data_IF_209280623233
#
_entry.id   IF_209280623233
#
_cell.length_a   1.000
_cell.length_b   1.000
_cell.length_c   1.000
_cell.angle_alpha   90.00
_cell.angle_beta   90.00
_cell.angle_gamma   90.00
#
_symmetry.space_group_name_H-M   'P 1'
#
loop_
_entity.id
_entity.type
_entity.pdbx_description
1 polymer ?
#
# COMPACT_ATOMS: atom_id res chain seq x y z
N UNK A 1 -36.54 -10.73 15.62
CA UNK A 1 -35.85 -9.82 14.78
C UNK A 1 -34.74 -10.44 14.01
N UNK A 2 -33.97 -10.68 13.35
CA UNK A 2 -33.41 -11.41 12.49
C UNK A 2 -32.10 -10.45 13.14
N UNK A 3 -30.86 -11.00 13.66
CA UNK A 3 -29.89 -10.17 14.11
C UNK A 3 -28.89 -10.07 13.07
N UNK A 4 -28.70 -8.64 12.82
CA UNK A 4 -27.91 -8.04 11.60
C UNK A 4 -26.16 -8.48 12.11
N UNK A 5 -25.99 -9.22 10.75
CA UNK A 5 -24.37 -9.58 10.70
C UNK A 5 -23.60 -8.80 10.92
N UNK A 6 -22.87 -8.27 11.92
CA UNK A 6 -21.35 -6.99 11.45
C UNK A 6 -20.51 -7.89 11.49
N UNK A 7 -18.99 -7.22 10.96
CA UNK A 7 -18.04 -7.72 11.14
C UNK A 7 -16.76 -6.75 10.65
N UNK A 8 -16.04 -6.69 11.27
CA UNK A 8 -14.99 -6.01 11.82
C UNK A 8 -13.63 -6.78 10.99
N UNK A 9 -13.01 -5.65 10.28
CA UNK A 9 -11.80 -6.11 9.21
C UNK A 9 -10.74 -4.93 9.02
N UNK A 10 -9.55 -5.15 9.19
CA UNK A 10 -8.14 -4.81 9.21
C UNK A 10 -7.74 -4.69 7.74
N UNK A 11 -7.51 -3.59 7.54
CA UNK A 11 -6.62 -3.47 5.46
C UNK A 11 -5.66 -2.67 5.92
N UNK A 12 -4.50 -3.46 5.80
CA UNK A 12 -3.54 -3.42 6.10
C UNK A 12 -2.45 -1.93 5.03
N UNK A 13 -1.70 -0.97 5.46
CA UNK A 13 -0.35 -0.48 4.66
C UNK A 13 0.28 -1.47 4.34
N UNK A 14 1.04 -0.75 2.63
CA UNK A 14 2.46 -1.33 2.29
C UNK A 14 3.48 -0.27 1.86
N UNK A 15 4.55 -1.08 2.43
CA UNK A 15 5.72 0.06 1.91
C UNK A 15 6.15 -0.96 0.49
N UNK A 16 7.26 0.19 -0.30
CA UNK A 16 7.90 -0.21 -1.09
C UNK A 16 9.21 -0.54 -0.42
N UNK A 17 9.89 -1.85 -0.27
CA UNK A 17 11.62 -2.51 0.53
C UNK A 17 12.53 -1.61 -0.61
N UNK A 18 11.98 -2.12 -2.32
CA UNK A 18 12.70 -1.14 -3.16
C UNK A 18 11.65 -1.17 -4.74
N UNK A 19 11.71 0.06 -5.22
CA UNK A 19 11.05 0.03 -6.42
C UNK A 19 12.56 0.01 -7.44
N UNK A 20 12.84 -0.48 -8.76
CA UNK A 20 13.58 -0.11 -9.92
C UNK A 20 12.39 0.21 -10.71
N UNK A 21 12.52 0.98 -11.98
CA UNK A 21 11.98 1.26 -13.10
C UNK A 21 13.04 0.79 -14.01
N UNK A 22 12.43 -0.64 -14.50
CA UNK A 22 13.19 -1.33 -15.74
C UNK A 22 13.47 -0.70 -17.13
N UNK A 23 12.08 -0.07 -17.65
CA UNK A 23 11.93 0.30 -18.96
C UNK A 23 10.26 1.23 -18.85
N UNK A 24 10.37 1.99 -19.60
CA UNK A 24 8.45 2.80 -19.96
C UNK A 24 8.46 1.65 -21.53
N UNK A 25 6.91 1.41 -21.20
CA UNK A 25 6.20 0.62 -22.04
C UNK A 25 5.55 1.53 -23.05
N UNK A 26 5.09 0.66 -24.41
CA UNK A 26 4.50 1.46 -25.38
C UNK A 26 3.15 2.15 -25.18
N UNK A 27 2.58 1.01 -24.13
CA UNK A 27 0.94 1.79 -23.34
C UNK A 27 1.27 2.97 -22.38
N UNK A 28 2.14 3.70 -22.11
CA UNK A 28 1.98 4.64 -21.17
C UNK A 28 2.60 4.12 -19.69
N UNK A 29 2.98 2.87 -19.52
CA UNK A 29 3.16 2.21 -18.36
C UNK A 29 4.71 2.04 -18.26
N UNK A 30 4.91 1.32 -17.13
CA UNK A 30 6.56 1.21 -16.63
C UNK A 30 6.59 -0.18 -16.45
N UNK A 31 7.71 -1.28 -16.95
CA UNK A 31 8.49 -2.29 -16.24
C UNK A 31 8.83 -1.79 -15.06
N UNK A 32 8.60 -2.43 -14.17
CA UNK A 32 9.34 -2.28 -13.02
C UNK A 32 9.80 -3.53 -12.16
N UNK A 33 10.81 -3.44 -11.50
CA UNK A 33 11.16 -4.63 -10.08
C UNK A 33 10.85 -3.86 -8.94
N UNK A 34 9.92 -4.63 -7.89
CA UNK A 34 10.26 -3.94 -6.27
C UNK A 34 9.83 -5.44 -5.83
N UNK A 35 10.09 -4.90 -4.72
CA UNK A 35 9.64 -5.96 -3.28
C UNK A 35 9.02 -5.20 -2.59
N UNK A 36 7.58 -5.53 -2.02
CA UNK A 36 6.57 -5.12 -1.11
C UNK A 36 6.61 -5.77 0.28
N UNK A 37 6.31 -5.05 1.17
CA UNK A 37 6.31 -5.36 2.66
C UNK A 37 4.70 -4.85 3.50
N UNK A 38 4.15 -5.70 3.68
CA UNK A 38 2.98 -4.61 4.54
C UNK A 38 3.42 -4.42 5.93
N UNK A 39 2.77 -3.34 6.68
CA UNK A 39 3.20 -2.45 7.44
C UNK A 39 1.96 -2.68 8.67
N UNK A 40 2.04 -2.33 10.12
CA UNK A 40 1.37 -2.49 10.96
C UNK A 40 0.40 -1.36 11.55
N UNK A 41 -0.41 -0.55 10.20
CA UNK A 41 -0.84 0.40 9.49
C UNK A 41 -2.18 -0.18 8.81
N UNK A 42 -3.42 -0.09 9.67
CA UNK A 42 -4.31 -0.50 8.75
C UNK A 42 -5.43 0.75 9.02
N UNK A 43 -6.46 0.39 7.64
CA UNK A 43 -7.81 1.46 7.71
C UNK A 43 -8.52 0.18 8.60
N UNK A 44 -9.88 0.37 9.36
CA UNK A 44 -10.48 -0.16 9.91
C UNK A 44 -12.15 -0.31 9.03
N UNK A 45 -12.45 -1.17 8.92
CA UNK A 45 -13.90 -1.56 8.02
C UNK A 45 -14.98 -2.44 8.95
N UNK A 46 -16.25 -2.14 8.47
CA UNK A 46 -17.08 -2.45 9.18
C UNK A 46 -17.97 -2.83 8.51
N UNK A 47 -18.27 -3.88 8.09
CA UNK A 47 -19.40 -4.59 7.60
C UNK A 47 -20.85 -4.74 8.00
N UNK A 48 -21.84 -4.75 7.70
CA UNK A 48 -23.04 -4.63 8.09
C UNK A 48 -23.64 -5.46 6.75
N UNK A 49 -24.40 -7.17 7.34
CA UNK A 49 -25.23 -7.81 6.55
C UNK A 49 -26.22 -6.67 6.05
N UNK A 50 -27.61 -6.64 5.54
CA UNK A 50 -28.56 -5.67 5.33
C UNK A 50 -29.42 -5.86 4.34
N UNK A 51 -30.96 -5.54 4.95
CA UNK A 51 -31.91 -5.75 3.92
C UNK A 51 -32.21 -4.72 2.56
N UNK A 52 -31.07 -4.31 3.51
CA UNK A 52 -31.55 -2.80 2.35
C UNK A 52 -31.35 -2.97 0.85
N UNK A 53 -32.21 -2.15 -0.06
CA UNK A 53 -32.33 -2.05 -1.41
C UNK A 53 -30.86 -2.10 -2.48
N UNK A 54 -29.87 -1.44 -1.56
CA UNK A 54 -28.62 -1.19 -1.73
C UNK A 54 -27.07 -0.97 -1.16
N UNK A 55 -26.24 -1.24 -1.70
CA UNK A 55 -24.88 -1.48 -0.89
C UNK A 55 -24.53 0.23 -1.03
N UNK A 56 -24.27 0.17 0.41
CA UNK A 56 -23.90 1.42 0.51
C UNK A 56 -21.89 1.52 1.02
N UNK A 57 -21.42 2.39 0.72
CA UNK A 57 -19.95 2.72 1.54
C UNK A 57 -19.99 3.92 1.98
N UNK A 58 -19.45 4.03 3.55
CA UNK A 58 -19.07 5.66 4.03
C UNK A 58 -17.63 5.58 4.53
N UNK A 59 -16.88 6.19 4.26
CA UNK A 59 -15.76 6.65 4.58
C UNK A 59 -16.01 8.04 5.80
N UNK A 60 -14.73 7.46 6.71
CA UNK A 60 -14.66 8.80 7.65
C UNK A 60 -13.12 8.81 8.28
N UNK A 61 -13.26 9.78 9.34
CA UNK A 61 -11.70 9.48 9.89
C UNK A 61 -10.87 10.56 8.75
N UNK A 62 -9.74 10.51 9.86
CA UNK A 62 -8.73 12.04 8.90
C UNK A 62 -8.33 12.12 7.61
N UNK A 63 -8.42 10.98 6.82
CA UNK A 63 -8.02 10.66 5.41
C UNK A 63 -9.22 10.59 4.30
N UNK A 64 -10.76 10.13 4.88
CA UNK A 64 -11.87 10.19 4.07
C UNK A 64 -12.24 11.38 3.43
N UNK A 65 -12.19 13.02 3.29
CA UNK A 65 -12.51 14.27 2.99
C UNK A 65 -12.57 14.34 0.70
N UNK A 66 -11.36 13.35 0.39
CA UNK A 66 -11.21 13.03 -0.74
C UNK A 66 -11.47 11.97 -1.42
N UNK A 67 -12.36 10.88 -0.91
CA UNK A 67 -12.69 9.77 -0.87
C UNK A 67 -14.54 9.70 -1.03
N UNK A 68 -14.85 9.04 -2.80
CA UNK A 68 -16.31 9.25 -2.98
C UNK A 68 -16.45 8.25 -2.29
N UNK A 69 -18.16 8.25 -1.72
CA UNK A 69 -18.60 7.63 -1.10
C UNK A 69 -19.58 6.63 -2.25
N UNK A 70 -19.93 6.98 -3.48
CA UNK A 70 -20.00 6.47 -4.53
C UNK A 70 -19.48 5.92 -6.07
N UNK A 71 -18.58 6.07 -6.10
CA UNK A 71 -17.29 5.69 -7.14
C UNK A 71 -15.79 5.36 -6.43
N UNK A 72 -15.97 4.59 -5.66
CA UNK A 72 -14.56 3.67 -5.30
C UNK A 72 -14.84 2.56 -5.24
N UNK A 73 -13.78 1.84 -5.35
CA UNK A 73 -12.95 0.14 -5.89
C UNK A 73 -13.73 -0.63 -4.69
N UNK A 74 -14.30 -0.67 -3.57
CA UNK A 74 -14.87 -1.06 -2.97
C UNK A 74 -16.21 -1.49 -3.94
N UNK A 75 -17.17 -0.44 -3.86
CA UNK A 75 -18.16 -0.74 -4.51
C UNK A 75 -17.84 -1.39 -6.03
N UNK A 76 -17.22 -1.32 -6.62
CA UNK A 76 -16.78 -1.79 -8.01
C UNK A 76 -16.27 -3.32 -8.14
N UNK A 77 -15.49 -3.85 -6.71
CA UNK A 77 -15.38 -4.80 -6.46
C UNK A 77 -16.52 -6.26 -6.51
N UNK A 78 -17.77 -5.03 -5.21
CA UNK A 78 -18.75 -5.94 -4.91
C UNK A 78 -19.59 -6.08 -6.02
N UNK A 79 -19.52 -4.88 -7.09
CA UNK A 79 -20.79 -5.11 -7.94
C UNK A 79 -19.89 -6.40 -9.84
N UNK A 80 -18.94 -6.08 -9.55
CA UNK A 80 -18.38 -7.09 -10.04
C UNK A 80 -18.42 -8.57 -9.46
N UNK A 81 -18.57 -8.65 -8.10
CA UNK A 81 -18.87 -10.11 -7.99
C UNK A 81 -20.33 -10.13 -7.66
N UNK A 82 -20.89 -9.37 -7.44
CA UNK A 82 -22.65 -9.89 -8.26
C UNK A 82 -23.00 -10.59 -9.11
N UNK A 83 -22.34 -9.54 -10.29
CA UNK A 83 -22.38 -9.64 -11.82
C UNK A 83 -21.52 -11.63 -11.72
N UNK A 84 -20.64 -11.34 -11.23
CA UNK A 84 -19.80 -13.45 -11.27
C UNK A 84 -20.61 -14.22 -10.69
N UNK A 85 -21.68 -13.99 -9.47
CA UNK A 85 -22.11 -15.10 -8.53
C UNK A 85 -23.35 -14.67 -8.02
N UNK A 86 -24.31 -15.48 -8.33
CA UNK A 86 -25.96 -15.90 -8.40
C UNK A 86 -25.69 -15.60 -6.54
N UNK A 87 -24.98 -16.40 -5.80
CA UNK A 87 -25.03 -16.42 -4.03
C UNK A 87 -24.48 -15.27 -3.90
N UNK A 88 -24.43 -14.22 -3.94
CA UNK A 88 -24.00 -12.98 -3.60
C UNK A 88 -24.99 -11.40 -4.63
N UNK A 89 -25.73 -12.31 -5.38
CA UNK A 89 -26.22 -11.23 -6.74
C UNK A 89 -27.09 -10.61 -5.80
N UNK A 90 -28.14 -10.81 -4.81
CA UNK A 90 -28.93 -10.10 -4.04
C UNK A 90 -28.72 -9.76 -2.48
N UNK A 91 -27.39 -10.04 -2.59
CA UNK A 91 -26.76 -9.83 -1.03
C UNK A 91 -26.89 -8.27 -1.06
N UNK A 92 -26.80 -7.10 -0.04
CA UNK A 92 -26.54 -5.72 0.16
C UNK A 92 -25.83 -6.09 1.75
N UNK A 93 -25.08 -4.93 1.76
CA UNK A 93 -24.11 -4.09 2.86
C UNK A 93 -23.73 -3.13 3.01
N UNK A 94 -24.09 -2.25 4.45
CA UNK A 94 -23.43 -1.16 4.58
C UNK A 94 -22.38 -1.50 4.81
N UNK A 95 -21.13 -0.82 4.79
CA UNK A 95 -20.17 -0.60 4.63
C UNK A 95 -19.48 0.65 5.63
N UNK A 96 -18.53 0.76 6.55
CA UNK A 96 -17.97 1.95 7.26
C UNK A 96 -16.65 1.75 7.06
N UNK A 97 -16.00 2.45 6.21
CA UNK A 97 -14.44 2.68 6.70
C UNK A 97 -13.34 3.48 7.21
N UNK A 98 -13.04 3.35 8.23
CA UNK A 98 -12.03 4.28 9.01
C UNK A 98 -11.25 4.44 8.22
N UNK A 99 -10.68 5.93 7.71
CA UNK A 99 -9.38 5.92 7.07
C UNK A 99 -8.15 6.63 7.74
N UNK A 100 -7.21 5.79 8.04
CA UNK A 100 -5.98 5.69 8.69
C UNK A 100 -5.10 5.83 8.41
N UNK A 101 -5.01 5.47 7.23
CA UNK A 101 -4.12 5.49 5.93
C UNK A 101 -4.17 6.76 5.21
N UNK A 102 -3.30 7.57 4.61
CA UNK A 102 -3.23 8.66 3.71
C UNK A 102 -3.33 8.08 2.38
N UNK A 103 -4.26 9.16 2.02
CA UNK A 103 -4.44 8.87 0.79
C UNK A 103 -3.50 9.70 -0.42
N UNK A 104 -3.24 9.16 -1.33
CA UNK A 104 -2.02 9.13 -2.28
C UNK A 104 -0.79 9.42 -1.62
N UNK A 105 -0.61 8.53 -0.92
CA UNK A 105 0.52 8.70 -0.22
C UNK A 105 2.23 7.15 -0.78
N UNK A 106 1.17 6.85 -1.52
CA UNK A 106 2.21 5.38 -2.10
C UNK A 106 2.22 4.21 -1.03
N UNK A 107 1.01 4.02 0.18
CA UNK A 107 0.59 3.38 1.01
C UNK A 107 -0.29 2.50 0.22
N UNK A 108 -0.63 2.05 -0.56
CA UNK A 108 -2.00 1.19 -1.41
C UNK A 108 -3.36 1.37 -0.32
N UNK A 109 -3.72 2.42 0.50
CA UNK A 109 -4.84 2.36 1.39
C UNK A 109 -6.10 1.83 0.33
N UNK A 110 -6.01 2.47 -0.41
CA UNK A 110 -7.77 2.18 -1.46
C UNK A 110 -7.44 0.58 -1.95
N UNK A 111 -6.36 0.47 -2.53
CA UNK A 111 -6.80 -0.68 -3.25
C UNK A 111 -6.50 -2.17 -2.27
N UNK A 112 -6.13 -1.73 -0.81
CA UNK A 112 -5.94 -2.76 0.16
C UNK A 112 -8.07 -2.74 0.62
N UNK A 113 -7.87 -1.69 0.65
CA UNK A 113 -9.84 -2.05 1.36
C UNK A 113 -10.21 -2.92 0.61
N UNK A 114 -10.18 -1.91 -0.92
CA UNK A 114 -11.06 -3.07 -1.92
C UNK A 114 -10.64 -5.13 -2.08
N UNK A 115 -9.66 -5.32 -1.70
CA UNK A 115 -8.97 -6.63 -1.72
C UNK A 115 -9.01 -7.28 -0.27
N UNK A 116 -9.38 -5.99 1.03
CA UNK A 116 -9.87 -7.08 1.87
C UNK A 116 -11.29 -7.24 1.87
N UNK A 117 -11.84 -6.33 1.27
CA UNK A 117 -13.48 -6.80 0.91
C UNK A 117 -14.12 -7.90 -0.13
N UNK A 118 -13.18 -7.91 -0.95
CA UNK A 118 -12.67 -9.13 -2.03
C UNK A 118 -12.62 -10.23 -1.24
N UNK A 119 -11.34 -10.77 -0.54
CA UNK A 119 -11.24 -11.58 0.56
C UNK A 119 -12.35 -11.93 1.46
N UNK A 120 -12.95 -10.98 2.08
CA UNK A 120 -14.16 -11.28 3.22
C UNK A 120 -15.13 -11.92 2.79
N UNK A 121 -15.76 -11.19 1.26
CA UNK A 121 -16.93 -11.79 0.86
C UNK A 121 -16.47 -13.11 -0.06
N UNK A 122 -15.73 -13.74 -0.44
CA UNK A 122 -15.00 -14.86 -0.77
C UNK A 122 -15.29 -15.99 0.47
N UNK A 123 -14.95 -15.53 1.75
CA UNK A 123 -14.68 -16.45 2.29
C UNK A 123 -15.98 -16.33 2.97
N UNK A 124 -16.66 -15.76 2.88
CA UNK A 124 -17.95 -15.35 4.12
C UNK A 124 -19.35 -16.29 3.16
N UNK A 125 -18.80 -15.69 1.73
CA UNK A 125 -20.13 -16.74 0.50
C UNK A 125 -19.71 -17.97 -0.17
N UNK A 126 -18.75 -18.30 0.96
CA UNK A 126 -17.91 -19.42 0.24
C UNK A 126 -18.11 -19.39 -1.84
N UNK A 127 -16.94 -18.35 -2.17
CA UNK A 127 -17.32 -17.83 -3.16
C UNK A 127 -16.33 -18.93 -4.42
N UNK A 128 -16.58 -19.59 -4.75
CA UNK A 128 -16.12 -20.39 -6.19
C UNK A 128 -16.13 -19.32 -7.62
N UNK A 129 -14.30 -18.32 -7.74
CA UNK A 129 -14.63 -17.64 -8.58
C UNK A 129 -13.51 -18.26 -9.15
N UNK A 130 -14.10 -18.41 -11.31
CA UNK A 130 -12.86 -18.52 -11.86
C UNK A 130 -11.87 -17.76 -11.97
N UNK A 131 -10.16 -18.47 -12.04
CA UNK A 131 -9.14 -17.95 -12.17
C UNK A 131 -8.99 -16.47 -13.20
N UNK A 132 -9.73 -17.07 -14.06
CA UNK A 132 -9.68 -15.69 -15.25
C UNK A 132 -10.41 -14.12 -14.24
N UNK A 133 -11.40 -14.62 -13.96
CA UNK A 133 -12.68 -13.65 -13.29
C UNK A 133 -11.96 -13.07 -12.12
N UNK A 134 -11.34 -13.38 -11.58
CA UNK A 134 -10.24 -13.13 -10.01
C UNK A 134 -9.33 -12.54 -10.56
N UNK A 135 -8.33 -12.58 -11.91
CA UNK A 135 -7.54 -11.60 -12.25
C UNK A 135 -8.20 -10.24 -13.01
N UNK A 136 -9.62 -10.44 -13.60
CA UNK A 136 -10.26 -9.31 -14.15
C UNK A 136 -10.78 -8.52 -12.68
N UNK A 137 -11.03 -8.86 -11.36
CA UNK A 137 -11.72 -8.13 -10.63
C UNK A 137 -9.76 -7.72 -9.92
N UNK A 138 -9.08 -8.23 -9.60
CA UNK A 138 -8.02 -7.84 -9.71
C UNK A 138 -7.07 -6.53 -9.82
N UNK A 139 -7.58 -6.31 -11.49
CA UNK A 139 -7.30 -5.68 -12.80
C UNK A 139 -8.47 -4.45 -11.97
N UNK A 140 -9.33 -4.65 -12.01
CA UNK A 140 -10.39 -3.31 -11.79
C UNK A 140 -9.99 -2.37 -10.86
N UNK A 141 -9.45 -3.27 -9.75
CA UNK A 141 -8.82 -2.46 -8.26
C UNK A 141 -7.94 -1.52 -8.40
N UNK A 142 -6.55 -2.45 -9.46
CA UNK A 142 -5.35 -1.55 -9.57
C UNK A 142 -4.40 -2.63 -10.08
N UNK A 143 -3.10 -2.33 -10.56
CA UNK A 143 -1.65 -3.09 -10.85
C UNK A 143 -1.57 -3.79 -9.66
N UNK A 144 -1.53 -3.08 -8.29
CA UNK A 144 -0.66 -3.55 -7.10
C UNK A 144 -1.53 -4.35 -6.52
N UNK A 145 -2.60 -4.61 -7.28
CA UNK A 145 -4.01 -4.91 -6.07
C UNK A 145 -3.77 -6.66 -5.45
N UNK A 146 -2.58 -7.59 -6.53
CA UNK A 146 -2.31 -9.05 -5.95
C UNK A 146 -1.71 -8.81 -4.63
N UNK A 147 -0.97 -7.33 -4.46
CA UNK A 147 0.02 -7.68 -3.48
C UNK A 147 -0.22 -7.48 -1.61
N UNK A 148 -1.84 -7.73 -1.61
CA UNK A 148 -2.32 -7.62 -0.63
C UNK A 148 -3.12 -8.96 -0.20
N UNK A 149 -3.44 -10.27 -1.72
CA UNK A 149 -3.74 -11.48 -1.73
C UNK A 149 -3.45 -12.25 -0.26
N UNK A 150 -2.39 -11.77 0.03
CA UNK A 150 -1.78 -12.37 1.32
C UNK A 150 -0.98 -11.97 1.81
N UNK A 151 -0.42 -11.85 3.40
CA UNK A 151 0.76 -11.14 4.36
C UNK A 151 1.65 -11.05 3.61
N UNK A 152 2.18 -12.28 2.64
CA UNK A 152 3.68 -12.45 2.75
C UNK A 152 4.49 -11.00 1.88
N UNK A 153 5.35 -11.50 2.25
CA UNK A 153 6.94 -10.15 1.09
C UNK A 153 6.14 -10.48 -0.58
N UNK A 154 6.53 -9.49 -1.00
CA UNK A 154 5.67 -9.45 -2.86
C UNK A 154 7.23 -9.06 -3.46
N UNK A 155 7.75 -10.15 -4.00
CA UNK A 155 8.32 -9.47 -5.73
C UNK A 155 7.57 -9.43 -6.51
N UNK A 156 7.71 -8.31 -6.82
CA UNK A 156 6.42 -7.88 -8.40
C UNK A 156 7.56 -7.38 -9.50
N UNK A 157 7.24 -7.58 -10.71
CA UNK A 157 7.65 -7.59 -11.51
C UNK A 157 6.49 -7.15 -12.65
N UNK A 158 6.97 -7.09 -14.06
CA UNK A 158 6.22 -6.21 -14.91
C UNK A 158 5.78 -4.80 -14.80
N UNK A 159 4.54 -4.72 -15.27
CA UNK A 159 3.69 -3.34 -14.88
C UNK A 159 3.43 -3.44 -13.45
N UNK A 160 3.70 -4.09 -12.57
CA UNK A 160 2.68 -4.44 -11.39
C UNK A 160 1.82 -6.30 -11.55
N UNK A 161 1.60 -6.06 -12.22
CA UNK A 161 0.81 -7.45 -12.32
C UNK A 161 1.59 -8.99 -12.15
N UNK A 162 2.07 -9.17 -12.44
CA UNK A 162 3.24 -10.15 -11.76
C UNK A 162 4.07 -10.29 -10.07
N UNK A 163 3.02 -11.08 -9.68
CA UNK A 163 3.35 -11.10 -8.33
C UNK A 163 4.16 -12.41 -7.96
N UNK A 164 5.53 -12.72 -7.14
CA UNK A 164 5.86 -13.87 -6.63
C UNK A 164 5.54 -13.65 -4.79
N UNK A 165 5.38 -14.65 -4.32
CA UNK A 165 5.25 -14.57 -2.58
C UNK A 165 6.34 -14.93 -1.82
N UNK A 166 6.99 -14.14 -1.27
CA UNK A 166 7.96 -14.61 -0.50
C UNK A 166 7.94 -14.77 1.00
N UNK A 167 8.00 -16.09 1.46
CA UNK A 167 7.96 -16.61 2.86
C UNK A 167 8.86 -16.26 4.03
N UNK A 168 9.26 -15.22 3.85
CA UNK A 168 10.60 -14.38 5.00
C UNK A 168 9.64 -13.67 5.94
N UNK A 169 10.05 -13.67 7.16
CA UNK A 169 9.86 -13.22 8.15
C UNK A 169 10.86 -12.10 8.54
N UNK A 170 10.15 -10.88 8.32
CA UNK A 170 11.46 -9.51 7.87
C UNK A 170 11.32 -8.60 8.80
N UNK A 171 11.41 -8.51 10.49
CA UNK A 171 10.98 -7.63 11.68
C UNK A 171 11.87 -5.92 11.42
N UNK A 172 10.96 -5.22 10.91
CA UNK A 172 11.82 -3.65 10.89
C UNK A 172 11.15 -2.89 11.98
N UNK A 173 11.47 -2.42 12.53
CA UNK A 173 11.13 -1.04 13.36
C UNK A 173 10.88 0.19 12.22
N UNK A 174 9.73 0.62 12.03
CA UNK A 174 9.60 1.87 10.92
C UNK A 174 8.79 2.86 11.22
N UNK A 175 9.06 3.72 10.90
CA UNK A 175 8.73 4.89 11.27
C UNK A 175 7.97 6.15 9.93
N UNK A 176 7.00 5.81 9.90
CA UNK A 176 6.02 6.52 8.34
C UNK A 176 5.81 7.86 8.81
N UNK A 177 6.24 8.67 7.58
CA UNK A 177 5.58 10.16 7.67
C UNK A 177 5.58 10.79 6.36
N UNK A 178 4.08 11.22 6.43
CA UNK A 178 3.68 12.00 5.24
C UNK A 178 3.43 13.57 5.37
N UNK A 179 4.04 14.15 4.40
CA UNK A 179 4.31 15.60 4.47
C UNK A 179 2.57 16.19 4.15
N UNK A 180 1.74 15.24 4.25
CA UNK A 180 0.20 15.87 3.82
C UNK A 180 0.30 16.63 2.37
N UNK A 181 1.28 16.85 1.39
CA UNK A 181 1.03 16.56 -0.11
C UNK A 181 1.03 15.57 -0.68
N UNK A 182 0.25 14.67 -1.17
CA UNK A 182 0.23 13.54 -2.05
C UNK A 182 0.96 13.41 -3.34
N UNK A 183 1.81 12.92 -4.31
CA UNK A 183 2.33 12.34 -5.36
C UNK A 183 1.18 12.52 -6.16
N UNK A 184 0.69 12.80 -7.93
CA UNK A 184 0.65 12.22 -8.71
C UNK A 184 1.42 11.04 -9.31
N UNK A 185 0.84 9.39 -9.04
CA UNK A 185 2.04 8.47 -9.31
C UNK A 185 2.23 8.72 -11.11
N UNK A 186 1.44 9.06 -11.84
CA UNK A 186 1.44 9.24 -13.11
C UNK A 186 2.38 10.51 -13.56
N UNK A 187 2.27 11.50 -12.52
CA UNK A 187 3.36 12.62 -12.86
C UNK A 187 4.95 12.28 -12.64
N UNK A 188 5.22 11.36 -11.62
CA UNK A 188 6.49 10.84 -10.98
C UNK A 188 6.64 10.01 -11.66
N UNK A 189 6.06 9.35 -12.86
CA UNK A 189 6.48 8.50 -13.38
C UNK A 189 7.13 8.84 -14.74
N UNK A 190 6.48 9.86 -15.33
CA UNK A 190 6.51 10.66 -16.50
C UNK A 190 7.47 11.64 -16.72
N UNK A 191 8.13 11.91 -15.50
CA UNK A 191 9.29 12.69 -14.60
C UNK A 191 10.53 11.86 -14.89
N UNK A 192 10.17 10.35 -14.34
CA UNK A 192 11.67 9.10 -14.15
C UNK A 192 12.49 9.47 -15.53
N UNK A 193 13.34 9.48 -15.06
CA UNK A 193 14.54 9.54 -15.61
C UNK A 193 15.53 8.46 -15.38
N UNK A 194 15.42 7.64 -14.72
CA UNK A 194 16.72 6.99 -14.26
C UNK A 194 15.81 5.29 -14.38
N UNK A 195 16.71 4.61 -14.94
CA UNK A 195 16.47 2.88 -15.40
C UNK A 195 17.32 2.09 -15.06
N UNK A 196 16.93 1.22 -13.94
CA UNK A 196 17.68 0.05 -13.21
C UNK A 196 17.75 -1.02 -14.05
N UNK A 197 18.80 -1.82 -13.76
CA UNK A 197 18.90 -3.50 -14.55
C UNK A 197 18.08 -4.37 -13.24
N UNK A 198 17.15 -4.77 -13.76
CA UNK A 198 15.88 -6.14 -12.92
C UNK A 198 16.81 -6.94 -11.98
N UNK A 199 16.15 -7.03 -11.01
CA UNK A 199 17.51 -7.69 -9.63
C UNK A 199 16.80 -9.15 -9.57
N UNK A 200 17.90 -10.26 -10.20
CA UNK A 200 17.25 -11.08 -10.21
C UNK A 200 16.85 -11.93 -8.54
N UNK A 201 15.58 -13.14 -8.40
CA UNK A 201 15.28 -12.74 -6.95
C UNK A 201 15.75 -13.59 -6.32
N UNK A 202 16.48 -14.69 -6.96
CA UNK A 202 17.35 -15.34 -5.74
C UNK A 202 18.67 -14.72 -5.33
N UNK A 203 18.68 -13.88 -5.90
CA UNK A 203 20.00 -12.43 -5.83
C UNK A 203 19.59 -12.01 -4.15
N UNK A 204 18.43 -11.12 -4.66
CA UNK A 204 17.56 -10.64 -3.78
C UNK A 204 17.40 -10.97 -2.28
N UNK A 205 17.02 -12.53 -2.30
CA UNK A 205 16.42 -13.34 -1.40
C UNK A 205 18.07 -13.65 -0.69
N UNK A 206 19.15 -13.82 -1.17
CA UNK A 206 20.70 -13.77 -0.58
C UNK A 206 21.09 -12.74 -0.18
N UNK A 207 21.07 -11.69 -0.82
CA UNK A 207 21.15 -10.62 0.20
C UNK A 207 20.58 -9.72 1.06
N UNK A 208 19.18 -9.94 1.60
CA UNK A 208 17.97 -9.80 2.49
C UNK A 208 18.26 -10.73 2.97
N UNK A 209 18.52 -12.54 3.12
CA UNK A 209 19.23 -13.20 4.59
C UNK A 209 20.69 -12.52 4.85
N UNK A 210 21.81 -12.42 3.94
CA UNK A 210 22.83 -12.49 4.28
C UNK A 210 23.00 -10.31 5.32
N UNK A 211 22.18 -9.49 4.89
CA UNK A 211 21.54 -8.34 5.49
C UNK A 211 20.81 -7.24 4.99
N UNK A 212 19.80 -7.30 5.67
CA UNK A 212 18.53 -7.07 4.92
C UNK A 212 19.15 -4.97 4.71
N UNK A 213 19.65 -4.33 5.83
CA UNK A 213 19.83 -2.78 5.51
C UNK A 213 20.95 -2.83 4.47
N UNK A 214 22.06 -3.53 4.25
CA UNK A 214 22.91 -3.34 3.08
C UNK A 214 22.00 -3.75 1.36
N UNK A 215 21.02 -4.47 1.73
CA UNK A 215 20.29 -4.99 0.59
C UNK A 215 18.99 -3.67 0.09
N UNK A 216 18.69 -2.76 1.43
CA UNK A 216 18.05 -1.79 1.17
C UNK A 216 18.07 -0.70 0.35
N UNK A 217 19.84 -0.20 0.82
CA UNK A 217 21.02 0.90 0.32
C UNK A 217 21.29 0.31 -0.74
N UNK A 218 21.47 -0.91 -1.24
CA UNK A 218 21.64 -0.99 -3.03
C UNK A 218 20.56 -0.91 -3.58
N UNK A 219 19.38 -1.70 -3.17
CA UNK A 219 18.50 -1.67 -4.13
C UNK A 219 17.39 -0.18 -4.23
N UNK A 220 17.73 0.50 -3.47
CA UNK A 220 16.78 2.10 -3.73
C UNK A 220 15.77 2.44 -4.35
N UNK A 221 15.50 3.31 -4.20
CA UNK A 221 13.97 3.84 -5.18
C UNK A 221 14.07 4.96 -6.25
N UNK A 222 14.32 4.29 -7.79
CA UNK A 222 14.55 5.41 -9.09
C UNK A 222 13.19 6.33 -9.21
N UNK A 223 12.13 6.46 -8.66
CA UNK A 223 11.07 7.32 -8.37
C UNK A 223 11.68 8.42 -7.77
N UNK A 224 12.80 8.13 -6.44
CA UNK A 224 13.28 9.37 -5.71
C UNK A 224 13.89 10.47 -6.12
N UNK A 225 14.35 10.90 -7.19
CA UNK A 225 14.80 12.10 -7.61
C UNK A 225 13.97 12.26 -8.09
N UNK A 226 12.74 12.13 -9.35
CA UNK A 226 11.28 13.00 -10.03
C UNK A 226 10.78 13.18 -8.67
N UNK A 227 10.65 12.49 -7.48
CA UNK A 227 9.61 12.85 -6.65
C UNK A 227 10.66 14.09 -5.64
N UNK A 228 11.41 13.83 -5.47
CA UNK A 228 12.20 15.34 -4.76
C UNK A 228 12.05 16.08 -5.83
N UNK A 229 12.50 16.36 -6.93
CA UNK A 229 12.31 17.71 -7.69
C UNK A 229 10.64 17.89 -7.63
N UNK A 230 9.72 17.10 -7.75
CA UNK A 230 8.14 18.02 -7.40
C UNK A 230 7.32 18.11 -6.36
N UNK A 231 8.01 17.44 -5.11
CA UNK A 231 7.42 17.76 -3.87
C UNK A 231 8.60 17.86 -2.89
N UNK A 232 8.43 19.09 -2.91
CA UNK A 232 9.56 20.31 -2.06
C UNK A 232 9.56 19.73 -0.51
N UNK A 233 7.66 19.61 0.02
CA UNK A 233 7.89 19.10 1.33
C UNK A 233 8.60 17.85 1.69
N UNK A 234 8.40 16.66 0.70
CA UNK A 234 9.15 15.77 0.95
C UNK A 234 10.54 15.67 1.10
N UNK A 235 11.12 16.10 -0.17
CA UNK A 235 12.51 16.74 -0.52
C UNK A 235 12.90 17.34 0.77
N UNK A 236 12.71 18.08 1.95
CA UNK A 236 12.97 18.61 2.72
C UNK A 236 12.68 18.12 4.02
N UNK A 237 11.30 17.17 4.40
CA UNK A 237 11.97 16.22 5.04
C UNK A 237 13.10 14.95 5.13
N UNK A 238 13.15 14.05 3.76
CA UNK A 238 14.48 13.50 3.61
C UNK A 238 15.66 13.86 3.95
N UNK A 239 15.83 15.56 3.36
CA UNK A 239 16.99 16.06 3.58
C UNK A 239 17.25 16.14 5.33
N UNK A 240 16.34 16.32 5.64
CA UNK A 240 16.08 16.68 7.66
C UNK A 240 16.36 15.31 8.23
N UNK A 241 15.67 13.82 7.46
CA UNK A 241 16.36 12.75 8.45
C UNK A 241 17.65 12.58 7.93
N UNK A 242 18.25 12.56 6.79
CA UNK A 242 19.41 12.73 6.38
C UNK A 242 20.15 13.39 7.68
N UNK A 243 20.56 14.61 7.86
CA UNK A 243 20.84 15.59 8.43
C UNK A 243 21.10 15.17 10.04
N UNK A 244 19.64 14.26 10.41
CA UNK A 244 19.90 13.66 12.16
C UNK A 244 20.58 12.33 12.47
N UNK A 245 21.16 11.44 11.39
CA UNK A 245 21.87 10.48 11.39
C UNK A 245 21.23 9.37 12.76
N UNK A 246 20.48 9.56 12.80
CA UNK A 246 19.52 8.65 13.68
C UNK A 246 19.13 7.38 13.23
N UNK A 247 18.56 7.58 11.71
CA UNK A 247 17.99 6.83 10.89
C UNK A 247 18.82 5.59 10.24
N UNK A 248 18.78 4.45 10.37
CA UNK A 248 19.51 3.16 10.16
C UNK A 248 19.17 2.99 8.30
N UNK A 249 18.18 3.33 7.83
CA UNK A 249 17.75 3.58 6.60
C UNK A 249 16.21 4.30 6.21
N UNK A 250 16.24 5.18 5.37
CA UNK A 250 15.71 6.03 4.99
C UNK A 250 14.96 6.38 3.09
N UNK A 251 13.88 5.81 3.08
CA UNK A 251 13.24 5.68 1.47
C UNK A 251 11.93 6.48 1.55
N UNK A 252 11.44 6.32 0.17
CA UNK A 252 9.96 6.98 0.09
C UNK A 252 9.25 5.66 -0.47
N UNK A 253 8.15 5.59 -0.15
CA UNK A 253 7.08 4.35 -0.55
C UNK A 253 6.99 4.66 -2.14
N UNK A 254 6.96 3.61 -2.88
CA UNK A 254 6.02 3.46 -4.15
C UNK A 254 6.84 5.06 -4.97
N UNK A 255 5.79 5.93 -5.50
CA UNK A 255 5.91 6.93 -5.85
C UNK A 255 5.81 8.50 -4.90
N UNK A 256 5.45 7.57 -4.02
CA UNK A 256 5.58 8.56 -2.61
C UNK A 256 4.17 9.91 -2.20
N UNK A 257 4.06 10.20 -1.50
CA UNK A 257 4.86 11.00 -0.84
C UNK A 257 5.11 10.79 0.23
N UNK A 258 4.68 9.27 1.10
CA UNK A 258 5.03 8.69 2.35
C UNK A 258 6.24 8.30 2.24
N UNK A 259 7.25 9.86 3.37
CA UNK A 259 8.56 8.51 3.47
C UNK A 259 8.62 7.42 4.94
N UNK A 260 9.10 6.70 4.47
CA UNK A 260 9.48 6.15 5.57
C UNK A 260 11.33 5.65 6.15
N UNK A 261 11.57 5.61 7.39
CA UNK A 261 12.83 5.59 8.11
C UNK A 261 12.92 4.26 8.82
N UNK A 262 13.78 3.26 9.10
CA UNK A 262 14.31 2.24 9.49
C UNK A 262 14.83 2.30 10.20
N UNK A 263 14.86 1.47 11.71
CA UNK A 263 15.55 1.67 12.58
C UNK A 263 16.01 0.17 13.77
N UNK A 264 17.39 0.00 13.90
CA UNK A 264 17.20 -1.66 14.79
C UNK A 264 17.08 -1.10 15.90
N UNK A 265 17.04 0.10 16.54
CA UNK A 265 16.40 0.17 18.01
C UNK A 265 15.35 0.89 18.08
N UNK A 266 14.40 0.80 18.48
CA UNK A 266 12.98 1.35 19.27
C UNK A 266 13.21 2.63 19.84
N UNK A 267 14.17 2.63 20.21
CA UNK A 267 14.83 4.22 20.95
C UNK A 267 14.81 5.12 19.94
N UNK A 268 16.17 4.52 19.29
CA UNK A 268 16.01 5.73 17.98
C UNK A 268 15.15 6.52 17.17
N UNK A 269 14.18 5.27 17.21
CA UNK A 269 12.64 5.68 16.42
C UNK A 269 12.15 6.99 17.23
N UNK A 270 11.57 6.68 18.24
CA UNK A 270 11.24 7.07 18.92
C UNK A 270 11.10 8.50 19.50
N UNK A 271 12.80 8.67 19.20
CA UNK A 271 13.70 10.27 19.65
C UNK A 271 13.68 10.86 17.61
N UNK A 272 13.39 10.18 16.80
CA UNK A 272 13.24 10.13 15.58
C UNK A 272 12.00 10.93 15.72
N UNK A 273 11.03 10.49 15.91
CA UNK A 273 9.68 10.57 15.29
C UNK A 273 9.23 11.99 16.51
N UNK A 274 9.85 12.42 17.77
CA UNK A 274 9.85 13.46 18.60
C UNK A 274 10.30 14.36 17.96
N UNK A 275 11.87 14.10 17.11
CA UNK A 275 11.82 15.46 15.90
C UNK A 275 11.15 15.77 15.01
N UNK A 276 10.72 15.08 14.21
CA UNK A 276 9.73 15.33 13.01
C UNK A 276 8.70 15.99 13.57
N UNK A 277 7.91 14.75 14.93
CA UNK A 277 7.12 16.32 15.30
C UNK A 277 7.08 17.55 15.79
N UNK A 278 8.58 17.87 16.27
CA UNK A 278 8.56 19.40 16.91
C UNK A 278 8.85 20.15 15.43
N UNK A 279 9.51 19.52 14.59
CA UNK A 279 9.76 20.64 13.27
C UNK A 279 8.63 20.75 12.44
N UNK A 280 7.85 19.20 11.90
CA UNK A 280 7.27 19.66 11.22
C UNK A 280 5.32 18.97 12.04
N UNK A 281 5.48 19.90 12.68
CA UNK A 281 3.57 20.01 13.73
C UNK A 281 2.73 18.97 12.85
N UNK A 282 2.54 19.56 11.34
CA UNK A 282 1.09 19.03 10.51
C UNK A 282 1.47 18.13 9.77
N UNK A 283 2.86 17.09 9.75
CA UNK A 283 3.01 15.95 9.38
C UNK A 283 2.37 14.67 9.73
N UNK A 284 1.80 13.99 9.33
CA UNK A 284 1.20 12.95 10.13
C UNK A 284 2.45 11.78 9.93
N UNK A 285 2.31 11.10 11.47
CA UNK A 285 3.51 10.30 11.76
C UNK A 285 3.39 8.72 12.20
N UNK A 286 3.52 7.39 12.09
CA UNK A 286 2.90 6.66 12.66
C UNK A 286 4.07 5.55 12.68
N UNK A 287 4.30 5.27 14.05
CA UNK A 287 5.32 4.11 14.52
C UNK A 287 4.90 2.52 14.23
N UNK A 288 5.71 1.72 13.52
CA UNK A 288 5.11 0.02 12.97
C UNK A 288 6.23 -0.37 12.88
N UNK A 289 5.86 -1.78 12.26
CA UNK A 289 6.83 -2.67 12.10
C UNK A 289 6.07 -3.34 10.71
N UNK A 290 6.77 -3.90 9.77
CA UNK A 290 6.58 -4.98 8.95
C UNK A 290 5.86 -6.15 9.80
N UNK A 291 4.60 -6.71 9.05
CA UNK A 291 3.74 -7.30 8.72
C UNK A 291 4.35 -8.38 7.81
N UNK A 292 4.53 -10.03 8.22
CA UNK A 292 4.58 -10.81 7.49
C UNK A 292 4.54 -12.10 7.84
#
# INVERSE_FOLDING_TARGET
>A
MELIKKYHLRSPAKINLYLRVIKKLSNNYHEIDSLISHVGVFDEITVLENKNKQTSVKFFGEFSKLISNKNNSIISVISLLKKLNKKIKEKNFTIKVKKNIPVGSGLGGGTSNAVTILKFLQKRFNLKIKKNNLKQIYRSIGADSKVFADSYLKFISGYGDKVHSYKAKIKLNILLIFPNKPNLTKTIYQNNKIFSKKLKIDVAKKMIRKNIFNFLNIAGNDLLLSAKKLNLPMSNLLAFLERQNICDFIQMSGSGSCCYAVFKSKKSLLKCQKLVKIKYRSYWTAVTKTIT
#
